data_IF_734485671806
#
_entry.id   IF_734485671806
#
_cell.length_a   1.000
_cell.length_b   1.000
_cell.length_c   1.000
_cell.angle_alpha   90.00
_cell.angle_beta   90.00
_cell.angle_gamma   90.00
#
_symmetry.space_group_name_H-M   'P 1'
#
loop_
_entity.id
_entity.type
_entity.pdbx_description
1 polymer ?
#
# COMPACT_ATOMS: atom_id res chain seq x y z
N UNK A 1 -22.91 -0.59 -1.44
CA UNK A 1 -23.25 0.72 -0.14
C UNK A 1 -24.52 -0.36 0.87
N UNK A 2 -24.25 0.79 1.68
CA UNK A 2 -25.32 0.73 2.55
C UNK A 2 -26.08 1.65 3.01
N UNK A 3 -27.72 1.36 3.11
CA UNK A 3 -28.48 2.64 3.38
C UNK A 3 -29.27 2.27 4.66
N UNK A 4 -28.68 3.38 6.00
CA UNK A 4 -29.43 3.08 7.15
C UNK A 4 -31.02 3.82 6.93
N UNK A 5 -31.86 3.16 7.57
CA UNK A 5 -33.31 3.26 7.51
C UNK A 5 -33.49 4.25 8.96
N UNK A 6 -34.01 5.39 9.02
CA UNK A 6 -34.86 5.60 10.13
C UNK A 6 -35.91 4.87 11.34
N UNK A 7 -35.56 4.79 12.49
CA UNK A 7 -36.00 3.99 13.64
C UNK A 7 -37.59 4.46 13.23
N UNK A 8 -38.24 3.00 13.09
CA UNK A 8 -40.36 3.09 12.94
C UNK A 8 -40.65 3.45 11.85
N UNK A 9 -39.52 3.16 10.43
CA UNK A 9 -39.88 3.43 9.05
C UNK A 9 -40.79 2.28 8.57
N UNK A 10 -41.87 2.47 7.91
CA UNK A 10 -43.30 1.63 7.91
C UNK A 10 -42.78 0.42 6.32
N UNK A 11 -42.90 -0.83 6.42
CA UNK A 11 -42.81 -1.36 5.69
C UNK A 11 -43.32 -0.93 3.91
N UNK A 12 -44.10 -0.71 4.20
CA UNK A 12 -44.36 -0.29 2.63
C UNK A 12 -43.80 0.67 1.94
N UNK A 13 -43.42 1.86 2.81
CA UNK A 13 -41.93 2.73 2.57
C UNK A 13 -40.46 2.19 2.44
N UNK A 14 -40.45 1.34 3.11
CA UNK A 14 -39.27 -0.05 3.23
C UNK A 14 -39.60 -0.26 1.97
N UNK A 15 -40.75 -1.27 1.48
CA UNK A 15 -40.18 -2.01 0.28
C UNK A 15 -40.91 -1.09 -0.88
N UNK A 16 -40.78 0.35 -1.11
CA UNK A 16 -41.24 0.98 -2.24
C UNK A 16 -39.98 1.64 -2.32
N UNK A 17 -38.76 1.98 -2.03
CA UNK A 17 -37.85 2.07 -1.47
C UNK A 17 -36.63 1.16 -2.11
N UNK A 18 -36.94 -0.25 -1.82
CA UNK A 18 -36.45 -1.65 -2.10
C UNK A 18 -36.79 -1.80 -3.56
N UNK A 19 -37.87 -1.42 -4.29
CA UNK A 19 -38.00 -1.57 -5.47
C UNK A 19 -37.36 -0.63 -6.22
N UNK A 20 -37.06 0.27 -5.76
CA UNK A 20 -37.04 1.32 -6.67
C UNK A 20 -35.08 0.91 -6.69
N UNK A 21 -35.08 1.13 -6.00
CA UNK A 21 -33.06 -0.10 -6.10
C UNK A 21 -33.02 -0.97 -6.80
N UNK A 22 -34.24 -2.02 -7.09
CA UNK A 22 -34.21 -3.14 -7.86
C UNK A 22 -34.57 -2.77 -9.62
N UNK A 23 -35.17 -1.44 -9.70
CA UNK A 23 -35.22 -1.17 -11.11
C UNK A 23 -33.94 -0.32 -11.71
N UNK A 24 -32.93 0.08 -10.78
CA UNK A 24 -31.93 0.15 -11.20
C UNK A 24 -31.08 -0.31 -11.17
N UNK A 25 -31.33 -2.10 -10.94
CA UNK A 25 -30.60 -2.84 -11.58
C UNK A 25 -29.56 -3.76 -10.32
N UNK A 26 -30.10 -3.26 -9.20
CA UNK A 26 -29.09 -2.94 -7.77
C UNK A 26 -30.23 -4.50 -6.56
N UNK A 27 -28.84 -5.35 -6.76
CA UNK A 27 -29.54 -6.65 -5.32
C UNK A 27 -29.62 -5.56 -3.73
N UNK A 28 -30.75 -5.74 -3.48
CA UNK A 28 -30.49 -5.25 -1.80
C UNK A 28 -30.70 -6.72 -0.33
N UNK A 29 -29.85 -6.56 -0.29
CA UNK A 29 -30.02 -7.47 1.23
C UNK A 29 -30.85 -6.24 2.47
N UNK A 30 -31.24 -6.98 3.33
CA UNK A 30 -32.08 -6.34 4.31
C UNK A 30 -31.48 -7.14 5.89
N UNK A 31 -31.01 -6.46 6.39
CA UNK A 31 -30.50 -6.65 8.02
C UNK A 31 -31.50 -5.88 8.97
N UNK A 32 -32.45 -6.45 9.46
CA UNK A 32 -33.27 -5.75 10.23
C UNK A 32 -32.58 -6.05 11.94
N UNK A 33 -32.39 -5.06 12.35
CA UNK A 33 -31.51 -5.29 13.72
C UNK A 33 -32.94 -4.62 14.99
N UNK A 34 -32.42 -4.57 15.99
CA UNK A 34 -34.24 -4.60 16.93
C UNK A 34 -34.19 -3.11 17.27
N UNK A 35 -33.06 -1.95 16.50
CA UNK A 35 -33.35 -0.60 16.39
C UNK A 35 -33.96 0.48 14.88
N UNK A 36 -32.77 -0.46 14.29
CA UNK A 36 -32.69 -0.05 12.77
C UNK A 36 -32.76 -1.33 11.59
N UNK A 37 -33.27 -0.37 10.54
CA UNK A 37 -33.32 -1.65 9.64
C UNK A 37 -32.29 -0.80 8.34
N UNK A 38 -31.06 -1.81 8.25
CA UNK A 38 -30.00 -1.59 7.01
C UNK A 38 -30.13 -2.45 5.76
N UNK A 39 -30.09 -1.66 4.40
CA UNK A 39 -30.03 -2.09 3.40
C UNK A 39 -28.66 -2.13 2.62
N UNK A 40 -28.44 -3.27 2.52
CA UNK A 40 -26.99 -3.52 1.44
C UNK A 40 -27.44 -4.13 0.12
N UNK A 41 -26.79 -2.86 -0.50
CA UNK A 41 -27.09 -2.33 -1.68
C UNK A 41 -25.72 -3.10 -3.02
N UNK A 42 -25.82 -4.29 -3.60
CA UNK A 42 -25.19 -5.33 -4.37
C UNK A 42 -25.35 -4.94 -5.51
N UNK A 43 -23.99 -4.84 -6.26
CA UNK A 43 -23.88 -4.20 -8.07
C UNK A 43 -23.01 -2.95 -7.95
N UNK A 44 -23.16 -2.42 -9.03
CA UNK A 44 -22.42 -1.37 -9.89
C UNK A 44 -23.35 -0.10 -8.81
N UNK A 45 -23.17 0.45 -7.67
CA UNK A 45 -23.62 1.28 -6.78
C UNK A 45 -22.35 2.82 -7.24
N UNK A 46 -22.13 2.43 -8.12
CA UNK A 46 -20.91 4.13 -8.46
C UNK A 46 -21.70 4.90 -8.92
N UNK A 47 -22.48 4.68 -9.92
CA UNK A 47 -23.75 5.66 -10.51
C UNK A 47 -25.07 5.92 -9.64
N UNK A 48 -25.12 5.67 -8.51
CA UNK A 48 -26.47 5.67 -7.69
C UNK A 48 -25.85 7.28 -6.71
N UNK A 49 -26.61 8.37 -7.05
CA UNK A 49 -26.34 9.50 -6.21
C UNK A 49 -26.81 9.34 -4.56
N UNK A 50 -25.68 9.35 -4.06
CA UNK A 50 -25.64 9.15 -2.15
C UNK A 50 -26.55 10.25 -1.49
N UNK A 51 -26.58 11.71 -2.62
CA UNK A 51 -27.33 12.73 -1.37
C UNK A 51 -28.32 12.81 -2.02
N UNK A 52 -28.99 12.37 -3.18
CA UNK A 52 -29.98 11.69 -3.71
C UNK A 52 -30.73 11.30 -2.22
N UNK A 53 -30.30 10.01 -2.05
CA UNK A 53 -30.88 9.28 -1.18
C UNK A 53 -30.93 9.90 0.48
N UNK A 54 -29.88 10.14 0.55
CA UNK A 54 -29.37 10.70 2.13
C UNK A 54 -30.94 11.76 2.51
N UNK A 55 -31.02 12.53 1.38
CA UNK A 55 -32.09 13.63 1.46
C UNK A 55 -33.31 12.96 1.77
N UNK A 56 -33.63 11.52 1.63
CA UNK A 56 -35.13 10.83 1.30
C UNK A 56 -35.50 11.14 3.21
N UNK A 57 -36.39 11.39 3.65
CA UNK A 57 -37.04 11.30 4.84
C UNK A 57 -37.09 10.27 5.75
N UNK A 58 -37.10 8.68 4.87
CA UNK A 58 -36.76 7.78 5.46
C UNK A 58 -35.46 7.46 6.03
N UNK A 59 -34.41 8.06 5.41
CA UNK A 59 -33.42 7.37 5.86
C UNK A 59 -32.43 8.09 6.55
N UNK A 60 -31.40 7.49 7.40
CA UNK A 60 -30.90 8.14 8.25
C UNK A 60 -29.38 8.72 7.64
N UNK A 61 -28.62 7.42 7.55
CA UNK A 61 -27.48 7.60 6.78
C UNK A 61 -27.23 6.53 5.33
N UNK A 62 -26.51 7.53 4.38
CA UNK A 62 -26.12 6.33 3.40
C UNK A 62 -23.89 6.43 3.41
N UNK A 63 -23.76 4.96 3.67
CA UNK A 63 -22.41 4.84 3.27
C UNK A 63 -22.07 3.68 2.55
N UNK A 64 -20.71 4.90 1.73
CA UNK A 64 -20.06 3.16 0.72
C UNK A 64 -19.07 2.74 1.62
N UNK A 65 -19.84 1.09 1.38
CA UNK A 65 -18.98 0.21 2.35
C UNK A 65 -18.15 -0.24 1.09
N UNK A 66 -17.34 0.29 0.42
CA UNK A 66 -16.36 -0.09 -0.58
C UNK A 66 -14.48 0.40 0.22
N UNK A 67 -14.03 -0.30 0.64
CA UNK A 67 -12.49 0.13 1.61
C UNK A 67 -11.82 0.62 0.44
N UNK A 68 -11.57 1.95 0.17
CA UNK A 68 -10.72 2.63 -0.45
C UNK A 68 -9.57 1.93 -1.54
N UNK A 69 -8.80 0.93 -0.70
CA UNK A 69 -8.09 -0.40 -0.89
C UNK A 69 -8.56 -1.52 -1.37
N UNK A 70 -8.48 -1.85 -2.63
CA UNK A 70 -9.09 -2.88 -2.47
C UNK A 70 -8.24 -4.08 -3.14
N UNK A 71 -6.97 -4.31 -3.67
CA UNK A 71 -5.82 -5.15 -3.82
C UNK A 71 -5.10 -5.60 -2.75
N UNK A 72 -5.38 -4.37 -1.68
CA UNK A 72 -4.39 -4.60 -0.14
C UNK A 72 -5.24 -5.26 0.64
N UNK A 73 -6.75 -5.22 0.53
CA UNK A 73 -7.54 -5.95 1.45
C UNK A 73 -7.59 -7.42 2.03
N UNK A 74 -7.13 -8.22 2.26
CA UNK A 74 -7.35 -9.27 2.85
C UNK A 74 -8.66 -10.17 2.97
N UNK A 75 -9.79 -9.49 2.60
CA UNK A 75 -11.15 -9.93 2.06
C UNK A 75 -11.17 -9.76 0.81
N UNK A 76 -10.55 -9.36 0.11
CA UNK A 76 -10.29 -9.99 -1.44
C UNK A 76 -9.10 -11.02 -2.17
N UNK A 77 -7.60 -10.61 -1.41
CA UNK A 77 -6.46 -11.27 -1.43
C UNK A 77 -6.60 -12.43 0.16
N UNK A 78 -6.97 -13.27 0.07
CA UNK A 78 -6.68 -14.08 1.71
C UNK A 78 -5.31 -14.86 1.09
N UNK A 79 -3.88 -14.18 1.28
CA UNK A 79 -2.58 -14.63 1.49
C UNK A 79 -2.44 -15.12 3.01
N UNK A 80 -2.24 -16.66 2.81
CA UNK A 80 -0.94 -17.28 4.24
C UNK A 80 0.52 -16.97 4.08
N UNK A 81 0.67 -15.59 4.31
CA UNK A 81 1.89 -15.56 4.70
C UNK A 81 2.10 -15.94 6.28
N UNK A 82 3.37 -17.08 6.33
CA UNK A 82 3.70 -17.14 7.83
C UNK A 82 4.96 -17.50 8.15
N UNK A 83 5.97 -16.61 6.92
CA UNK A 83 7.51 -16.63 7.49
C UNK A 83 8.10 -14.98 7.90
N UNK A 84 9.01 -15.34 9.05
CA UNK A 84 9.91 -14.33 9.40
C UNK A 84 11.13 -14.21 8.52
N UNK A 85 11.10 -12.92 8.43
CA UNK A 85 12.49 -12.57 7.24
C UNK A 85 13.28 -11.17 7.88
N UNK A 86 14.60 -11.65 8.21
CA UNK A 86 15.09 -10.60 8.57
C UNK A 86 15.73 -9.54 7.72
N UNK A 87 16.18 -8.22 7.43
CA UNK A 87 16.53 -7.54 6.37
C UNK A 87 17.19 -6.06 7.72
N UNK A 88 18.42 -6.41 7.28
CA UNK A 88 19.24 -6.01 8.53
C UNK A 88 20.61 -4.91 7.28
N UNK A 89 21.37 -4.07 7.58
CA UNK A 89 22.55 -3.09 7.23
C UNK A 89 22.42 -1.88 7.33
N UNK A 90 23.39 -1.63 6.70
CA UNK A 90 24.16 -0.25 6.67
C UNK A 90 22.97 0.99 6.17
N UNK A 91 22.98 1.99 7.34
CA UNK A 91 22.48 2.94 7.21
C UNK A 91 22.75 3.73 5.52
N UNK A 92 24.04 4.00 5.61
CA UNK A 92 24.58 4.34 4.10
C UNK A 92 25.29 3.56 3.41
N UNK A 93 25.92 3.83 2.75
CA UNK A 93 26.57 3.28 1.67
C UNK A 93 27.90 4.02 1.70
N UNK A 94 28.70 3.60 2.01
CA UNK A 94 29.81 4.70 1.64
C UNK A 94 31.05 4.15 1.50
N UNK A 95 31.52 2.73 1.43
CA UNK A 95 32.90 2.62 1.19
C UNK A 95 32.48 0.50 0.39
N UNK A 96 33.76 0.32 -0.15
CA UNK A 96 33.48 -1.32 -0.81
C UNK A 96 33.57 -2.20 0.60
N UNK A 97 34.37 -1.98 1.22
CA UNK A 97 35.01 -2.60 2.83
C UNK A 97 34.00 -2.55 3.36
N UNK A 98 33.26 -1.65 4.06
CA UNK A 98 32.20 -1.50 4.75
C UNK A 98 31.26 -2.00 4.72
N UNK A 99 30.24 -1.93 3.19
CA UNK A 99 29.26 -2.79 3.13
C UNK A 99 29.30 -4.06 2.69
N UNK A 100 30.92 -4.59 2.32
CA UNK A 100 31.05 -6.43 2.26
C UNK A 100 31.22 -6.58 3.77
N UNK A 101 31.69 -6.01 4.73
CA UNK A 101 31.93 -6.11 6.08
C UNK A 101 30.52 -6.32 6.80
N UNK A 102 29.88 -5.61 6.45
CA UNK A 102 28.20 -5.31 7.29
C UNK A 102 27.70 -6.56 6.17
N UNK A 103 27.35 -6.70 5.00
CA UNK A 103 26.95 -8.06 4.71
C UNK A 103 27.23 -9.57 4.79
N UNK A 104 28.61 -9.68 5.48
CA UNK A 104 29.18 -10.98 6.01
C UNK A 104 28.70 -10.46 7.47
N UNK A 105 28.82 -9.68 8.24
CA UNK A 105 28.17 -9.60 9.78
C UNK A 105 26.35 -9.69 9.91
N UNK A 106 25.47 -9.40 8.75
CA UNK A 106 24.27 -9.55 8.75
C UNK A 106 23.89 -11.11 8.63
N UNK A 107 24.91 -11.74 7.16
CA UNK A 107 24.68 -13.13 7.06
C UNK A 107 25.23 -13.68 8.47
N UNK A 108 26.21 -13.75 8.73
CA UNK A 108 26.94 -14.29 10.08
C UNK A 108 25.25 -14.57 11.19
N UNK A 109 24.97 -13.65 11.39
CA UNK A 109 23.50 -13.10 12.00
C UNK A 109 22.56 -13.49 11.76
N UNK A 110 21.88 -14.16 10.70
CA UNK A 110 21.17 -15.05 10.12
C UNK A 110 20.34 -14.10 9.34
N UNK A 111 20.58 -12.96 9.20
CA UNK A 111 20.13 -12.40 8.28
C UNK A 111 19.63 -12.89 6.85
N UNK A 112 18.64 -12.37 6.06
CA UNK A 112 18.05 -12.74 4.55
C UNK A 112 17.91 -11.78 3.58
N UNK A 113 17.95 -10.71 3.84
CA UNK A 113 18.62 -9.77 2.69
C UNK A 113 19.10 -8.70 3.46
N UNK A 114 20.34 -8.14 2.64
CA UNK A 114 21.03 -6.68 2.97
C UNK A 114 20.41 -5.42 2.74
N UNK A 115 20.64 -4.63 3.48
CA UNK A 115 20.18 -3.43 3.19
C UNK A 115 20.75 -2.15 2.88
N UNK A 116 20.90 -1.65 2.65
CA UNK A 116 22.06 -0.56 2.02
C UNK A 116 21.54 1.10 1.64
N UNK A 117 21.70 2.18 2.01
CA UNK A 117 21.12 3.00 1.43
C UNK A 117 22.25 4.02 0.82
N UNK A 118 22.17 3.48 -0.96
CA UNK A 118 22.86 4.07 -1.89
C UNK A 118 22.25 5.41 -2.12
N UNK A 119 21.15 6.12 -2.42
CA UNK A 119 20.45 7.15 -2.01
C UNK A 119 19.84 7.90 -0.62
N UNK A 120 20.64 8.97 -0.45
CA UNK A 120 20.13 9.44 0.98
C UNK A 120 19.04 10.94 0.97
N UNK A 121 18.07 10.88 0.97
CA UNK A 121 17.28 11.83 0.86
C UNK A 121 17.73 12.70 2.55
N UNK A 122 17.84 14.22 2.23
CA UNK A 122 18.72 14.66 3.78
C UNK A 122 18.21 15.87 3.68
N UNK A 123 17.65 16.49 4.67
CA UNK A 123 17.28 17.80 5.22
C UNK A 123 18.19 18.96 4.80
N UNK A 124 19.25 18.86 4.62
CA UNK A 124 20.41 19.68 4.33
C UNK A 124 21.10 19.79 3.49
N UNK A 125 20.90 20.06 2.31
CA UNK A 125 21.72 19.86 0.87
C UNK A 125 23.10 19.93 0.93
N UNK A 126 23.96 20.37 1.70
CA UNK A 126 25.37 20.10 2.48
C UNK A 126 25.49 18.75 3.18
N UNK A 127 24.84 17.71 3.37
CA UNK A 127 24.75 16.74 4.19
C UNK A 127 25.11 15.35 2.72
N UNK A 128 25.93 14.22 3.23
CA UNK A 128 26.22 13.44 2.61
C UNK A 128 24.73 12.87 1.69
N UNK A 129 24.67 13.19 0.46
CA UNK A 129 23.54 12.31 -0.20
C UNK A 129 23.93 10.91 -0.42
N UNK A 130 24.23 10.01 -0.58
CA UNK A 130 24.76 8.76 -1.01
C UNK A 130 25.71 8.93 -1.79
N UNK A 131 26.42 7.82 -2.91
CA UNK A 131 27.13 7.40 -3.57
C UNK A 131 26.14 6.77 -4.52
N UNK A 132 25.10 7.34 -4.51
CA UNK A 132 23.92 7.13 -5.70
C UNK A 132 24.41 5.78 -6.52
N UNK A 133 24.40 5.64 -7.87
CA UNK A 133 25.10 5.29 -8.71
C UNK A 133 26.13 3.93 -8.34
N UNK A 134 26.91 4.83 -8.13
CA UNK A 134 28.42 4.03 -7.30
C UNK A 134 28.06 2.97 -6.21
N UNK A 135 27.13 3.77 -5.14
CA UNK A 135 26.69 2.91 -4.21
C UNK A 135 25.76 1.48 -4.42
N UNK A 136 25.49 1.51 -5.31
CA UNK A 136 24.48 0.47 -6.25
C UNK A 136 25.49 -0.57 -6.47
N UNK A 137 26.37 -0.06 -7.16
CA UNK A 137 27.29 -1.09 -7.66
C UNK A 137 28.21 -1.86 -6.44
N UNK A 138 28.75 -1.11 -4.97
CA UNK A 138 29.03 -1.77 -3.94
C UNK A 138 28.28 -2.83 -3.47
N UNK A 139 26.86 -1.93 -3.44
CA UNK A 139 25.65 -2.97 -2.94
C UNK A 139 25.78 -4.70 -3.94
N UNK A 140 26.29 -4.16 -5.52
CA UNK A 140 25.77 -5.45 -6.31
C UNK A 140 27.22 -6.21 -5.92
N UNK A 141 28.60 -5.55 -5.91
CA UNK A 141 29.72 -6.38 -4.86
C UNK A 141 29.21 -7.33 -3.94
N UNK A 142 28.77 -6.57 -2.85
CA UNK A 142 28.48 -7.46 -1.38
C UNK A 142 27.32 -8.41 -1.76
N UNK A 143 26.40 -8.03 -2.85
CA UNK A 143 25.69 -9.31 -3.07
C UNK A 143 26.26 -10.37 -3.77
N UNK A 144 27.20 -10.49 -4.43
CA UNK A 144 28.24 -11.46 -5.36
C UNK A 144 28.70 -11.79 -4.40
N UNK A 145 29.41 -11.68 -3.42
CA UNK A 145 30.18 -11.98 -2.22
C UNK A 145 29.63 -12.83 -0.78
N UNK A 146 28.38 -12.49 -0.52
CA UNK A 146 27.85 -12.75 0.33
C UNK A 146 26.37 -14.03 -0.38
N UNK A 147 25.95 -13.34 -1.38
CA UNK A 147 24.91 -14.34 -1.95
C UNK A 147 22.91 -13.96 -0.91
N UNK A 148 23.58 -12.25 -0.26
CA UNK A 148 22.30 -11.83 0.24
C UNK A 148 21.45 -11.11 -0.93
N UNK A 149 20.39 -10.83 -1.17
CA UNK A 149 19.63 -10.02 -1.73
C UNK A 149 20.11 -8.96 -0.98
N UNK A 150 19.65 -7.82 -2.13
CA UNK A 150 19.55 -6.39 -1.55
C UNK A 150 18.65 -5.71 -2.18
N UNK A 151 18.50 -4.55 -0.84
CA UNK A 151 17.28 -3.91 -0.36
C UNK A 151 17.98 -1.96 -0.56
N UNK A 152 17.26 -2.06 -1.23
CA UNK A 152 17.98 -0.17 -1.37
C UNK A 152 16.77 0.69 -1.71
N UNK A 153 16.55 2.30 -0.85
CA UNK A 153 15.88 3.32 -1.74
C UNK A 153 16.25 4.20 -3.16
N UNK A 154 14.81 3.87 -3.78
CA UNK A 154 14.61 4.57 -4.92
C UNK A 154 14.28 5.92 -4.58
N UNK A 155 15.01 7.49 -5.02
CA UNK A 155 14.26 8.40 -5.28
C UNK A 155 13.40 8.77 -6.00
N UNK A 156 13.91 8.59 -7.21
CA UNK A 156 13.06 9.08 -8.18
C UNK A 156 13.40 7.92 -9.67
N UNK A 157 12.46 8.70 -10.20
CA UNK A 157 12.24 7.41 -11.27
C UNK A 157 12.85 7.01 -12.27
N UNK A 158 13.72 8.39 -12.79
CA UNK A 158 14.74 8.55 -13.40
C UNK A 158 15.92 7.58 -13.25
N UNK A 159 15.54 6.80 -12.07
CA UNK A 159 16.79 6.22 -11.62
C UNK A 159 16.35 4.43 -11.89
N UNK A 160 15.72 4.40 -11.98
CA UNK A 160 14.84 3.44 -12.14
C UNK A 160 15.98 1.77 -12.59
N UNK A 161 15.97 2.57 -14.14
CA UNK A 161 17.62 1.46 -14.91
C UNK A 161 18.31 1.17 -14.01
N UNK A 162 18.90 1.73 -12.93
CA UNK A 162 19.98 1.79 -12.06
C UNK A 162 20.06 0.36 -11.46
N UNK A 163 18.52 0.15 -10.82
CA UNK A 163 17.81 -1.05 -9.74
C UNK A 163 17.59 -2.19 -11.08
N UNK A 164 18.14 -2.71 -11.55
CA UNK A 164 18.55 -3.87 -12.37
C UNK A 164 18.96 -5.12 -11.37
N UNK A 165 19.77 -4.90 -10.83
CA UNK A 165 20.62 -5.73 -9.33
C UNK A 165 20.16 -5.87 -8.43
N UNK A 166 18.83 -5.13 -7.88
CA UNK A 166 18.02 -4.68 -6.61
C UNK A 166 17.32 -6.00 -6.80
N UNK A 167 17.25 -6.34 -5.63
CA UNK A 167 15.60 -7.57 -5.34
C UNK A 167 14.69 -7.03 -4.93
N UNK A 168 14.89 -5.81 -3.91
CA UNK A 168 13.53 -5.51 -3.42
C UNK A 168 14.11 -3.81 -3.62
N UNK A 169 13.31 -2.83 -3.80
CA UNK A 169 12.80 -1.62 -3.80
C UNK A 169 12.46 -1.21 -2.48
N UNK A 170 13.13 -0.46 -2.42
CA UNK A 170 12.56 0.12 -0.85
C UNK A 170 12.21 1.98 -1.44
N UNK A 171 10.77 1.94 -0.86
CA UNK A 171 10.21 3.57 -0.97
C UNK A 171 10.50 4.08 0.44
N UNK A 172 11.19 5.46 0.40
CA UNK A 172 11.06 5.67 1.72
C UNK A 172 10.01 6.63 2.00
N UNK A 173 9.99 6.76 3.29
CA UNK A 173 8.69 7.68 3.97
C UNK A 173 8.13 8.91 3.90
N UNK A 174 9.61 9.88 2.94
CA UNK A 174 9.11 10.97 2.31
C UNK A 174 8.62 10.71 0.87
N UNK A 175 8.74 9.74 -0.09
CA UNK A 175 8.10 9.61 -1.12
C UNK A 175 6.51 8.36 -1.02
N UNK A 176 6.40 8.15 -0.01
CA UNK A 176 5.17 7.25 0.66
C UNK A 176 3.97 7.78 -0.44
N UNK A 177 3.67 9.23 -0.76
CA UNK A 177 2.74 10.26 -1.35
C UNK A 177 3.25 11.09 -2.93
N UNK A 178 4.40 10.09 -3.52
CA UNK A 178 4.61 10.45 -4.69
C UNK A 178 4.42 9.78 -5.62
N UNK A 179 2.87 9.48 -6.12
CA UNK A 179 2.23 9.08 -6.76
C UNK A 179 2.47 8.48 -8.22
N UNK A 180 3.58 9.75 -8.71
CA UNK A 180 4.01 9.32 -9.68
C UNK A 180 5.16 8.47 -10.03
N UNK A 181 5.76 8.03 -8.76
CA UNK A 181 6.91 7.10 -8.90
C UNK A 181 6.38 6.22 -7.94
N UNK A 182 5.24 6.03 -7.33
CA UNK A 182 4.55 4.38 -7.15
C UNK A 182 3.80 3.90 -8.38
N UNK A 183 3.17 4.92 -9.24
CA UNK A 183 2.89 4.01 -10.46
C UNK A 183 3.64 3.28 -11.23
N UNK A 184 5.15 4.21 -11.17
CA UNK A 184 5.83 3.55 -12.40
C UNK A 184 6.81 2.38 -11.68
N UNK A 185 6.61 2.46 -10.35
CA UNK A 185 7.00 1.28 -9.45
C UNK A 185 6.30 -0.16 -9.77
N UNK A 186 4.79 0.25 -10.08
CA UNK A 186 3.70 -0.48 -10.17
C UNK A 186 4.11 -1.00 -11.47
N UNK A 187 4.55 -0.59 -12.14
CA UNK A 187 5.26 -1.09 -13.80
C UNK A 187 6.18 -2.53 -13.70
N UNK A 188 6.84 -2.26 -12.49
CA UNK A 188 7.76 -3.26 -12.49
C UNK A 188 7.55 -4.66 -12.31
N UNK A 189 8.31 -5.43 -11.94
CA UNK A 189 8.37 -6.84 -11.54
C UNK A 189 9.00 -6.66 -10.49
N UNK A 190 9.48 -6.13 -9.57
CA UNK A 190 10.04 -6.44 -8.40
C UNK A 190 9.50 -6.12 -7.24
N UNK A 191 9.41 -6.65 -6.25
CA UNK A 191 8.99 -6.17 -4.77
C UNK A 191 9.33 -5.04 -4.32
N UNK A 192 7.91 -4.46 -3.87
CA UNK A 192 8.38 -2.74 -3.37
C UNK A 192 8.08 -2.89 -1.79
N UNK A 193 9.04 -2.79 -1.01
CA UNK A 193 9.44 -2.04 0.53
C UNK A 193 8.24 -0.36 0.76
N UNK A 194 7.06 -0.43 0.60
CA UNK A 194 6.52 1.18 0.90
C UNK A 194 6.62 1.30 2.31
N UNK A 195 7.39 2.56 2.88
CA UNK A 195 7.33 2.89 4.23
C UNK A 195 6.80 3.62 4.58
N UNK A 196 5.40 3.73 5.68
CA UNK A 196 4.71 4.54 6.17
C UNK A 196 5.55 6.25 6.18
N UNK A 197 4.71 7.17 5.81
CA UNK A 197 5.19 8.57 5.85
C UNK A 197 5.14 9.07 7.38
N UNK A 198 5.99 9.78 7.94
CA UNK A 198 6.27 10.29 9.47
C UNK A 198 4.45 10.60 10.29
N UNK A 199 3.84 11.24 9.47
CA UNK A 199 2.46 11.77 10.19
C UNK A 199 1.45 10.82 9.54
N UNK A 200 1.76 10.06 8.19
CA UNK A 200 0.88 9.18 7.86
C UNK A 200 -0.18 8.44 8.64
N UNK A 201 -1.41 8.33 8.16
CA UNK A 201 -1.90 7.32 8.66
C UNK A 201 -1.99 6.07 8.21
N UNK A 202 -2.79 4.83 8.99
CA UNK A 202 -2.26 3.52 8.17
C UNK A 202 -3.48 3.56 7.08
N UNK A 203 -4.61 4.67 6.56
CA UNK A 203 -5.51 4.46 5.69
C UNK A 203 -4.87 5.26 4.37
N UNK A 204 -3.78 6.13 4.53
CA UNK A 204 -3.06 6.93 3.39
C UNK A 204 -1.58 5.50 2.99
N UNK A 205 -1.23 5.15 3.76
CA UNK A 205 -0.09 3.99 3.60
C UNK A 205 -0.53 2.85 2.73
N UNK A 206 -2.33 2.28 3.02
CA UNK A 206 -2.50 1.27 1.88
C UNK A 206 -3.57 1.78 1.26
N UNK A 207 -3.74 3.46 0.78
CA UNK A 207 -4.09 4.00 -0.19
C UNK A 207 -2.66 4.07 -1.37
N UNK A 208 -1.64 4.70 -0.66
CA UNK A 208 -0.56 4.70 -1.36
C UNK A 208 0.02 3.14 -1.91
N UNK A 209 -0.20 2.31 -1.72
CA UNK A 209 0.41 0.45 -1.78
C UNK A 209 -0.83 0.24 -2.91
N UNK A 210 -1.86 0.54 -2.74
CA UNK A 210 -2.74 0.63 -3.77
C UNK A 210 -2.64 1.26 -5.13
N UNK A 211 -1.95 2.36 -4.98
CA UNK A 211 -1.11 2.84 -6.44
C UNK A 211 -0.20 2.12 -7.01
N UNK A 212 0.70 1.28 -5.94
CA UNK A 212 1.35 0.28 -6.76
C UNK A 212 0.46 -0.90 -7.42
N UNK A 213 -0.16 -1.41 -6.72
CA UNK A 213 -0.89 -2.95 -7.15
C UNK A 213 -1.78 -2.64 -7.99
N UNK A 214 -2.79 -1.20 -8.17
CA UNK A 214 -3.94 -0.83 -9.63
C UNK A 214 -2.42 -0.69 -10.47
N UNK A 215 -1.28 -0.21 -10.35
CA UNK A 215 -0.37 -0.37 -11.81
C UNK A 215 0.40 -1.45 -12.21
N UNK A 216 -0.12 -2.70 -11.94
CA UNK A 216 -0.02 -3.51 -11.97
C UNK A 216 1.26 -4.92 -11.07
N UNK A 217 2.00 -4.25 -10.11
CA UNK A 217 2.56 -5.37 -9.18
C UNK A 217 1.53 -5.03 -7.77
N UNK A 218 1.30 -6.48 -7.79
CA UNK A 218 1.18 -6.94 -6.36
C UNK A 218 2.09 -7.20 -5.19
N UNK A 219 3.01 -7.37 -5.61
CA UNK A 219 3.93 -7.47 -4.51
C UNK A 219 4.97 -6.26 -3.99
N UNK A 220 3.79 -5.94 -2.74
CA UNK A 220 3.81 -5.15 -1.74
C UNK A 220 4.49 -5.36 -0.42
N UNK A 221 5.14 -4.80 -0.03
CA UNK A 221 5.61 -5.25 1.64
C UNK A 221 5.08 -3.90 2.13
N UNK A 222 4.47 -3.67 3.00
CA UNK A 222 4.10 -2.67 4.46
C UNK A 222 5.00 -2.57 5.10
N UNK A 223 5.68 -1.27 5.60
CA UNK A 223 6.68 -1.10 6.31
C UNK A 223 6.13 0.10 7.32
N UNK A 224 5.51 0.29 8.25
CA UNK A 224 5.08 0.66 9.76
C UNK A 224 5.99 1.17 10.35
N UNK A 225 6.39 2.44 10.76
CA UNK A 225 7.70 3.12 11.17
C UNK A 225 7.62 3.10 13.01
N UNK A 226 8.72 2.30 13.44
CA UNK A 226 8.33 2.57 14.74
C UNK A 226 9.28 4.34 15.20
#
# INVERSE_FOLDING_TARGET
>A
MIVILKPNVSEARRDQLISWFKAQNLGVHISQGDYQTVLGLIGDTKSVDMDLIASLDIVDAVRRVSDPFKCCNRKFHPDGGGHFARIAGACSVEAEEQIVGVANDVKKAGGKLLRGGAFKPRTSPYDFQGLKAEGLKLLSIAKKETGLPIVTEIMDVRHLDLFEDVDLIQVGARNMQNFDLLKELGKTKKPILLKRGIAATMKELLMSAEYIMASGNEQVILCERG
#
